data_IF_678339127496
#
_entry.id   IF_678339127496
#
_cell.length_a   1.000
_cell.length_b   1.000
_cell.length_c   1.000
_cell.angle_alpha   90.00
_cell.angle_beta   90.00
_cell.angle_gamma   90.00
#
_symmetry.space_group_name_H-M   'P 1'
#
loop_
_entity.id
_entity.type
_entity.pdbx_description
1 polymer ?
#
# COMPACT_ATOMS: atom_id res chain seq x y z
N UNK A 1 -0.56 27.94 9.16
CA UNK A 1 -1.05 26.24 9.37
C UNK A 1 -1.20 25.91 10.83
N UNK A 2 -2.44 25.42 11.46
CA UNK A 2 -2.44 24.43 12.66
C UNK A 2 -1.60 23.60 12.42
N UNK A 3 -0.45 22.99 13.28
CA UNK A 3 0.36 21.94 13.39
C UNK A 3 -0.98 21.10 13.92
N UNK A 4 -1.52 20.11 13.40
CA UNK A 4 -2.26 19.05 14.02
C UNK A 4 -1.40 18.02 14.57
N UNK A 5 -1.70 18.04 16.10
CA UNK A 5 -1.18 17.35 16.80
C UNK A 5 -1.85 15.76 16.38
N UNK A 6 -1.05 15.04 16.58
CA UNK A 6 -0.78 13.46 16.17
C UNK A 6 -1.78 13.25 17.01
N UNK A 7 -2.29 12.30 16.79
CA UNK A 7 -3.57 11.60 18.14
C UNK A 7 -3.36 10.18 18.27
N UNK A 8 -2.92 9.46 19.02
CA UNK A 8 -2.62 7.89 19.51
C UNK A 8 -3.61 7.40 20.27
N UNK A 9 -3.92 6.23 20.15
CA UNK A 9 -5.17 5.45 20.90
C UNK A 9 -4.43 3.67 21.15
N UNK A 10 -3.82 3.98 22.68
CA UNK A 10 -3.53 2.85 23.16
C UNK A 10 -4.60 1.47 23.64
N UNK A 11 -4.45 0.64 22.97
CA UNK A 11 -5.51 -0.18 23.46
C UNK A 11 -4.85 -1.45 24.52
N UNK A 12 -4.58 -1.02 25.67
CA UNK A 12 -3.74 -1.07 26.89
C UNK A 12 -4.10 -0.41 27.95
N UNK A 13 -4.92 -0.07 29.24
CA UNK A 13 -5.10 0.79 29.97
C UNK A 13 -3.93 0.31 31.40
N UNK A 14 -3.29 -0.58 31.26
CA UNK A 14 -2.05 -1.37 32.72
C UNK A 14 -1.74 -0.01 32.55
N UNK A 15 -1.53 0.07 33.74
CA UNK A 15 -0.43 1.01 34.08
C UNK A 15 1.20 0.88 34.10
N UNK A 16 1.65 -0.48 33.97
CA UNK A 16 2.98 -0.46 33.40
C UNK A 16 3.38 -0.79 32.42
N UNK A 17 2.39 -0.80 31.15
CA UNK A 17 3.03 -0.96 30.22
C UNK A 17 1.95 1.03 29.24
N UNK A 18 0.46 0.33 29.17
CA UNK A 18 -0.14 1.60 28.35
C UNK A 18 -0.07 3.03 28.81
N UNK A 19 -0.36 3.42 30.38
CA UNK A 19 -0.64 4.55 30.88
C UNK A 19 1.37 5.13 30.76
N UNK A 20 2.09 4.18 30.81
CA UNK A 20 3.50 4.82 30.72
C UNK A 20 4.00 5.34 29.22
N UNK A 21 3.46 4.25 28.24
CA UNK A 21 3.56 5.04 26.79
C UNK A 21 2.62 6.39 26.86
N UNK A 22 1.51 6.21 27.42
CA UNK A 22 0.50 7.06 27.42
C UNK A 22 0.94 8.79 27.63
N UNK A 23 1.77 8.46 28.56
CA UNK A 23 2.83 9.58 29.22
C UNK A 23 4.06 10.11 28.90
N UNK A 24 4.93 9.27 27.52
CA UNK A 24 6.09 9.51 27.31
C UNK A 24 5.62 10.22 25.55
N UNK A 25 4.58 9.71 25.45
CA UNK A 25 3.49 10.22 24.02
C UNK A 25 2.93 11.68 24.44
N UNK A 26 2.88 12.18 25.24
CA UNK A 26 2.07 13.30 25.72
C UNK A 26 3.33 14.53 26.16
N UNK A 27 4.32 13.78 26.36
CA UNK A 27 5.80 14.82 26.59
C UNK A 27 6.41 15.04 25.08
N UNK A 28 5.62 14.35 24.45
CA UNK A 28 6.44 14.59 22.88
C UNK A 28 5.98 14.99 21.98
N UNK A 29 4.43 15.60 22.07
CA UNK A 29 3.95 16.66 21.62
C UNK A 29 2.48 15.49 20.64
N UNK A 30 2.25 14.55 21.26
CA UNK A 30 1.87 13.50 21.16
C UNK A 30 -0.14 13.54 21.47
N UNK A 31 -0.96 13.45 21.34
CA UNK A 31 -2.21 13.58 22.05
C UNK A 31 -2.16 12.18 22.50
N UNK A 32 -2.58 11.46 23.42
CA UNK A 32 -2.13 9.92 23.49
C UNK A 32 -3.30 9.69 24.70
N UNK A 33 -4.32 8.69 24.22
CA UNK A 33 -5.56 7.96 25.17
C UNK A 33 -5.32 6.74 25.22
N UNK A 34 -5.57 6.22 26.38
CA UNK A 34 -5.82 4.81 26.85
C UNK A 34 -7.35 4.08 26.50
N UNK A 35 -7.14 2.79 26.09
CA UNK A 35 -8.73 2.11 26.28
C UNK A 35 -8.18 0.75 26.79
N UNK A 36 -8.85 -0.03 27.62
CA UNK A 36 -9.25 -1.72 27.50
C UNK A 36 -8.83 -2.24 26.33
N UNK A 37 -7.84 -3.18 26.83
CA UNK A 37 -7.55 -4.37 25.95
C UNK A 37 -8.40 -5.21 25.19
N UNK A 38 -9.49 -4.60 24.72
CA UNK A 38 -10.45 -5.29 24.36
C UNK A 38 -11.13 -4.80 23.03
N UNK A 39 -11.26 -6.08 22.29
CA UNK A 39 -11.36 -5.10 21.00
C UNK A 39 -12.73 -4.27 20.31
N UNK A 40 -13.77 -4.64 21.20
CA UNK A 40 -15.19 -3.65 20.89
C UNK A 40 -15.36 -2.36 21.23
N UNK A 41 -14.10 -1.92 22.51
CA UNK A 41 -13.39 -0.75 23.01
C UNK A 41 -12.65 -0.18 22.17
N UNK A 42 -11.80 -0.96 21.99
CA UNK A 42 -10.71 -0.52 20.55
C UNK A 42 -11.06 0.54 19.50
N UNK A 43 -12.52 -0.48 18.53
CA UNK A 43 -12.96 -0.07 17.61
C UNK A 43 -14.04 1.07 17.85
N UNK A 44 -14.61 1.15 18.66
CA UNK A 44 -16.04 1.92 19.31
C UNK A 44 -14.97 3.18 19.49
N UNK A 45 -13.57 3.45 20.11
CA UNK A 45 -12.69 4.42 19.95
C UNK A 45 -11.82 5.24 19.06
N UNK A 46 -11.74 3.97 17.87
CA UNK A 46 -11.50 4.20 16.77
C UNK A 46 -12.80 5.31 15.83
N UNK A 47 -13.74 4.80 15.67
CA UNK A 47 -15.26 5.18 15.09
C UNK A 47 -15.04 6.44 15.45
N UNK A 48 -14.85 6.82 17.61
CA UNK A 48 -15.47 8.03 17.78
C UNK A 48 -14.44 8.90 17.72
N UNK A 49 -13.35 8.50 18.20
CA UNK A 49 -11.95 9.63 18.75
C UNK A 49 -11.04 9.38 17.21
N UNK A 50 -11.38 9.08 15.70
CA UNK A 50 -10.42 9.39 14.85
C UNK A 50 -8.87 9.54 14.96
N UNK A 51 -8.05 8.30 15.95
CA UNK A 51 -6.93 8.57 15.82
C UNK A 51 -6.19 8.33 14.51
N UNK A 52 -4.70 8.99 14.61
CA UNK A 52 -4.30 8.88 13.31
C UNK A 52 -2.78 7.68 13.77
N UNK A 53 -2.99 6.92 15.06
CA UNK A 53 -2.23 5.75 14.86
C UNK A 53 -3.14 5.00 16.16
N UNK A 54 -2.51 3.71 16.59
CA UNK A 54 -3.45 2.87 17.53
C UNK A 54 -2.18 1.70 17.79
N UNK A 55 -2.12 1.96 19.05
CA UNK A 55 -0.83 1.08 19.26
C UNK A 55 -2.04 -0.73 20.16
N UNK A 56 -1.81 -1.52 20.17
CA UNK A 56 -2.36 -2.31 20.42
C UNK A 56 -2.09 -3.91 20.14
N UNK A 57 -2.18 -4.86 21.36
CA UNK A 57 -1.23 -5.95 21.48
C UNK A 57 -1.61 -6.77 20.31
N UNK A 58 -0.98 -8.13 20.14
CA UNK A 58 -1.22 -9.19 18.48
C UNK A 58 -2.41 -9.79 19.78
N UNK A 59 -2.77 -10.13 20.81
CA UNK A 59 -3.58 -10.92 21.26
C UNK A 59 -4.57 -9.68 21.68
N UNK A 60 -5.39 -9.46 22.13
CA UNK A 60 -6.19 -8.97 22.61
C UNK A 60 -7.44 -9.86 23.56
N UNK A 61 -8.31 -9.59 24.95
CA UNK A 61 -9.08 -10.56 25.23
C UNK A 61 -10.18 -11.48 24.46
N UNK A 62 -10.59 -10.66 23.37
CA UNK A 62 -11.61 -11.37 23.04
C UNK A 62 -11.09 -11.63 21.51
N UNK A 63 -10.47 -11.37 21.16
CA UNK A 63 -9.61 -11.51 19.29
C UNK A 63 -8.33 -11.41 19.16
N UNK A 64 -7.99 -11.50 18.13
CA UNK A 64 -6.13 -10.66 17.49
C UNK A 64 -6.49 -9.74 17.11
N UNK A 65 -5.29 -9.03 16.81
CA UNK A 65 -4.99 -7.80 16.16
C UNK A 65 -5.49 -7.41 14.79
N UNK A 66 -4.54 -8.99 13.93
CA UNK A 66 -5.42 -8.81 12.26
C UNK A 66 -7.02 -9.31 12.29
N UNK A 67 -7.83 -9.83 12.86
CA UNK A 67 -9.02 -9.57 13.05
C UNK A 67 -9.95 -8.22 13.22
N UNK A 68 -8.91 -7.57 14.30
CA UNK A 68 -9.87 -6.08 14.25
C UNK A 68 -9.20 -5.19 13.48
N UNK A 69 -8.05 -5.28 12.69
CA UNK A 69 -7.86 -4.35 11.78
C UNK A 69 -8.50 -4.65 10.18
N UNK A 70 -8.98 -6.20 9.53
CA UNK A 70 -10.12 -6.56 8.95
C UNK A 70 -11.25 -5.42 9.28
N UNK A 71 -11.88 -5.94 10.71
CA UNK A 71 -13.05 -4.97 10.72
C UNK A 71 -12.84 -3.32 10.28
N UNK A 72 -11.54 -3.28 11.44
CA UNK A 72 -11.30 -1.48 10.65
C UNK A 72 -11.12 -1.29 9.04
N UNK A 73 -10.98 -2.02 8.38
CA UNK A 73 -10.68 -1.68 6.74
C UNK A 73 -12.32 -1.98 6.45
N UNK A 74 -13.20 -2.81 6.86
CA UNK A 74 -14.43 -3.18 6.51
C UNK A 74 -15.52 -1.91 6.74
N UNK A 75 -14.94 -1.05 7.74
CA UNK A 75 -15.87 0.24 8.68
C UNK A 75 -15.44 1.58 8.20
N UNK A 76 -14.05 1.99 8.00
CA UNK A 76 -13.82 3.03 7.87
C UNK A 76 -12.89 3.26 6.54
N UNK A 77 -13.76 4.77 5.95
CA UNK A 77 -12.68 5.40 5.08
C UNK A 77 -11.37 5.83 5.29
N UNK A 78 -11.14 6.51 6.44
CA UNK A 78 -9.51 6.70 6.96
C UNK A 78 -9.26 5.17 7.68
N UNK A 79 -8.30 4.47 7.91
CA UNK A 79 -7.83 3.34 8.28
C UNK A 79 -6.55 4.26 9.07
N UNK A 80 -6.93 3.85 10.92
CA UNK A 80 -5.43 4.72 11.10
C UNK A 80 -3.90 3.93 11.40
N UNK A 81 -2.92 4.36 11.68
CA UNK A 81 -1.75 3.22 11.22
C UNK A 81 -1.50 2.58 12.99
N UNK A 82 -1.79 0.95 12.33
CA UNK A 82 -1.47 0.16 13.70
C UNK A 82 -0.13 -0.13 13.87
N UNK A 83 -0.23 0.06 14.79
CA UNK A 83 1.37 -0.53 15.84
C UNK A 83 1.12 -1.79 16.87
N UNK A 84 1.48 -3.25 16.06
CA UNK A 84 1.02 -4.30 16.83
C UNK A 84 2.59 -4.32 17.69
N UNK A 85 2.15 -4.60 18.89
CA UNK A 85 2.95 -4.92 20.07
C UNK A 85 2.68 -6.49 20.50
N UNK A 86 3.91 -7.23 20.21
CA UNK A 86 4.06 -8.78 20.82
C UNK A 86 5.23 -8.79 21.77
N UNK A 87 4.89 -10.12 22.76
CA UNK A 87 5.83 -10.78 23.42
C UNK A 87 6.61 -12.26 22.37
N UNK A 88 6.42 -12.32 21.07
CA UNK A 88 6.20 -13.28 20.26
C UNK A 88 7.32 -12.75 19.24
N UNK A 89 8.97 -13.08 19.39
CA UNK A 89 9.60 -13.02 18.17
C UNK A 89 9.55 -14.07 17.34
N UNK A 90 9.14 -14.13 16.23
CA UNK A 90 8.92 -14.89 15.43
C UNK A 90 8.64 -14.13 13.59
N UNK A 91 9.50 -14.02 12.57
CA UNK A 91 9.34 -13.52 11.52
C UNK A 91 8.21 -13.97 10.23
N UNK A 92 7.68 -14.94 10.65
CA UNK A 92 6.53 -15.43 10.14
C UNK A 92 5.17 -14.88 10.87
N UNK A 93 5.20 -14.53 12.03
CA UNK A 93 4.21 -13.95 12.80
C UNK A 93 4.51 -12.53 12.28
N UNK A 94 5.29 -11.45 12.26
CA UNK A 94 5.64 -10.06 12.43
C UNK A 94 5.37 -10.06 10.71
N UNK A 95 5.62 -11.30 9.79
CA UNK A 95 5.29 -11.16 8.33
C UNK A 95 3.82 -10.65 8.00
N UNK A 96 3.25 -11.49 8.78
CA UNK A 96 1.54 -11.97 8.87
C UNK A 96 0.86 -10.34 8.85
N UNK A 97 1.29 -9.85 9.93
CA UNK A 97 0.67 -9.21 10.63
C UNK A 97 1.27 -7.80 10.23
N UNK A 98 2.46 -7.66 9.35
CA UNK A 98 2.79 -6.56 8.24
C UNK A 98 1.81 -6.61 7.00
N UNK A 99 1.56 -7.66 6.28
CA UNK A 99 0.99 -8.19 4.84
C UNK A 99 -0.22 -7.87 5.42
N UNK A 100 -0.99 -7.95 6.56
CA UNK A 100 -2.40 -7.72 6.91
C UNK A 100 -2.92 -6.45 7.60
N UNK A 101 -1.81 -5.11 7.11
CA UNK A 101 -1.58 -3.90 6.93
C UNK A 101 -1.37 -3.09 8.24
N UNK A 102 -0.81 -4.05 9.06
CA UNK A 102 0.30 -2.99 10.80
C UNK A 102 1.39 -2.26 10.06
N UNK A 103 1.31 -1.10 10.52
CA UNK A 103 2.11 0.00 10.03
C UNK A 103 3.60 -0.51 10.87
N UNK A 104 3.85 -0.87 11.98
CA UNK A 104 4.84 -1.21 12.35
C UNK A 104 4.31 -2.94 13.43
N UNK A 105 5.43 -3.50 13.69
CA UNK A 105 5.73 -4.56 15.01
C UNK A 105 6.56 -3.98 16.05
N UNK A 106 6.01 -4.44 17.12
CA UNK A 106 7.23 -4.21 18.37
C UNK A 106 7.07 -5.77 18.80
N UNK A 107 8.46 -6.01 19.42
CA UNK A 107 8.95 -7.33 20.01
C UNK A 107 9.05 -6.46 21.87
N UNK A 108 8.45 -7.41 22.64
CA UNK A 108 8.80 -6.81 24.00
C UNK A 108 10.02 -7.72 24.15
N UNK A 109 10.95 -7.03 25.20
CA UNK A 109 11.10 -6.02 25.85
C UNK A 109 11.20 -4.77 24.58
N UNK A 110 10.91 -3.47 24.67
CA UNK A 110 10.75 -2.82 23.80
C UNK A 110 11.05 -1.41 24.78
N UNK A 111 11.29 -0.22 24.49
CA UNK A 111 12.44 1.34 24.62
C UNK A 111 11.00 1.26 24.65
N UNK A 112 10.19 2.42 25.48
CA UNK A 112 9.22 3.09 25.64
C UNK A 112 9.26 4.58 24.75
N UNK A 113 10.72 4.75 25.22
CA UNK A 113 11.16 6.62 24.82
C UNK A 113 11.28 6.38 23.19
N UNK A 114 11.08 5.25 22.78
CA UNK A 114 11.22 4.67 21.10
C UNK A 114 9.74 4.78 20.50
N UNK A 115 9.08 5.22 20.72
CA UNK A 115 7.87 5.40 20.61
C UNK A 115 7.30 6.75 20.00
N UNK A 116 7.98 7.63 20.33
CA UNK A 116 7.58 9.00 19.94
C UNK A 116 7.75 9.22 18.31
N UNK A 117 9.14 8.83 18.38
CA UNK A 117 9.59 8.45 16.81
C UNK A 117 9.14 7.36 15.93
N UNK A 118 8.84 6.66 16.52
CA UNK A 118 7.75 5.63 15.56
C UNK A 118 6.62 5.93 15.16
N UNK A 119 6.24 6.52 15.95
CA UNK A 119 4.33 7.22 15.89
C UNK A 119 4.57 8.29 14.83
N UNK A 120 6.00 9.24 14.80
CA UNK A 120 5.98 10.39 13.81
C UNK A 120 6.48 9.52 12.54
N UNK A 121 7.25 9.28 12.76
CA UNK A 121 7.66 8.04 11.06
C UNK A 121 6.55 7.67 10.69
N UNK A 122 5.67 6.69 11.38
CA UNK A 122 4.53 6.02 10.43
C UNK A 122 3.32 6.99 10.14
N UNK A 123 3.36 8.00 11.02
CA UNK A 123 2.23 8.91 11.17
C UNK A 123 2.72 10.39 9.86
N UNK A 124 3.58 10.27 9.65
CA UNK A 124 4.24 11.45 8.57
C UNK A 124 4.86 10.82 7.14
N UNK A 125 4.90 9.27 7.40
CA UNK A 125 4.93 8.43 5.95
C UNK A 125 2.87 8.44 5.86
N UNK A 126 2.49 9.19 4.77
CA UNK A 126 1.07 9.33 4.41
C UNK A 126 0.69 7.34 4.27
N UNK A 127 0.56 6.83 5.13
CA UNK A 127 0.10 5.38 4.48
C UNK A 127 -0.92 5.22 3.85
N UNK A 128 -0.03 5.61 2.66
CA UNK A 128 -0.33 4.81 1.30
C UNK A 128 -0.29 3.16 1.16
N UNK A 129 -0.62 3.20 2.20
CA UNK A 129 -0.40 0.43 1.53
C UNK A 129 -1.13 0.34 0.46
N UNK A 130 -1.91 1.10 0.02
CA UNK A 130 -2.48 0.80 -1.42
C UNK A 130 -1.62 1.43 -2.10
N UNK A 131 -0.80 2.33 -2.18
CA UNK A 131 -0.09 2.95 -3.21
C UNK A 131 1.47 2.29 -3.29
N UNK A 132 2.10 1.78 -2.17
CA UNK A 132 3.47 0.88 -2.35
C UNK A 132 3.22 -0.53 -2.73
N UNK A 133 1.78 -0.97 -2.03
CA UNK A 133 1.35 -2.63 -2.24
C UNK A 133 1.10 -2.59 -4.18
N UNK A 134 0.23 -1.70 -4.82
CA UNK A 134 0.07 -0.96 -5.97
C UNK A 134 1.05 -0.99 -6.74
N UNK A 135 2.23 -0.17 -6.49
CA UNK A 135 3.54 0.07 -7.20
C UNK A 135 4.57 -1.07 -7.33
N UNK A 136 4.70 -1.86 -6.10
CA UNK A 136 5.27 -3.51 -5.73
C UNK A 136 4.43 -4.25 -6.80
N UNK A 137 3.67 -4.54 -7.07
CA UNK A 137 2.71 -5.20 -7.60
C UNK A 137 2.71 -4.84 -9.30
N UNK A 138 2.89 -3.53 -9.49
CA UNK A 138 2.82 -2.76 -11.11
C UNK A 138 3.88 -3.51 -11.38
N UNK A 139 5.31 -3.39 -10.46
CA UNK A 139 6.87 -3.23 -10.45
C UNK A 139 6.56 -4.83 -10.76
N UNK A 140 6.48 -5.37 -9.92
CA UNK A 140 6.66 -6.91 -10.32
C UNK A 140 5.67 -7.82 -11.44
N UNK A 141 5.02 -7.39 -11.75
CA UNK A 141 3.93 -8.05 -13.30
C UNK A 141 4.56 -7.69 -14.44
N UNK A 142 5.32 -6.17 -14.60
CA UNK A 142 6.36 -5.84 -15.24
C UNK A 142 7.50 -6.55 -15.70
N UNK A 143 8.36 -6.89 -14.55
CA UNK A 143 9.19 -7.00 -14.79
C UNK A 143 8.85 -8.66 -15.19
N UNK A 144 8.26 -9.93 -14.80
CA UNK A 144 7.88 -10.78 -15.20
C UNK A 144 7.65 -10.92 -16.23
N UNK A 145 6.44 -9.83 -17.37
CA UNK A 145 6.78 -9.60 -18.22
C UNK A 145 7.80 -9.93 -19.36
N UNK A 146 9.19 -9.04 -18.54
CA UNK A 146 10.14 -9.20 -19.38
C UNK A 146 10.95 -8.04 -19.46
N UNK A 147 9.85 -7.16 -19.21
CA UNK A 147 10.22 -5.56 -19.33
C UNK A 147 11.47 -4.98 -18.86
N UNK A 148 12.86 -4.76 -19.43
CA UNK A 148 13.68 -4.31 -18.38
C UNK A 148 13.53 -2.73 -18.10
N UNK A 149 14.48 -3.10 -17.21
CA UNK A 149 14.01 -1.65 -15.85
C UNK A 149 14.48 -0.92 -16.01
N UNK A 150 15.98 -1.16 -16.55
CA UNK A 150 17.15 0.66 -17.09
C UNK A 150 16.41 1.28 -18.03
N UNK A 151 15.05 1.09 -19.02
CA UNK A 151 15.09 1.65 -19.83
C UNK A 151 13.85 2.79 -19.87
N UNK A 152 13.96 3.81 -20.29
CA UNK A 152 13.14 4.75 -20.35
C UNK A 152 11.21 4.38 -19.89
N UNK A 153 10.82 3.55 -21.12
CA UNK A 153 9.73 2.64 -21.68
C UNK A 153 9.36 2.27 -20.18
N UNK A 154 10.03 1.41 -19.75
CA UNK A 154 9.59 0.80 -18.07
C UNK A 154 9.66 1.80 -17.15
N UNK A 155 10.02 3.00 -17.03
CA UNK A 155 9.07 3.62 -15.91
C UNK A 155 8.10 4.53 -16.46
N UNK A 156 8.21 5.19 -17.69
CA UNK A 156 6.76 5.34 -18.38
C UNK A 156 5.43 4.48 -18.27
N UNK A 157 5.81 2.96 -18.58
CA UNK A 157 5.06 2.13 -18.71
C UNK A 157 3.93 2.14 -16.97
N UNK A 158 4.97 1.74 -16.01
CA UNK A 158 4.47 1.53 -14.54
C UNK A 158 3.74 2.62 -14.50
N UNK A 159 4.46 4.49 -14.46
CA UNK A 159 3.53 5.08 -14.44
C UNK A 159 2.43 5.52 -15.03
N UNK A 160 2.19 4.79 -16.62
CA UNK A 160 0.93 4.77 -16.93
C UNK A 160 0.21 3.68 -16.45
N UNK A 161 0.27 2.69 -16.08
CA UNK A 161 -0.33 1.72 -15.56
C UNK A 161 -0.61 2.15 -13.93
N UNK A 162 0.00 3.00 -12.68
CA UNK A 162 -0.53 3.25 -11.67
C UNK A 162 -1.82 4.36 -12.17
N UNK A 163 -1.48 5.27 -12.93
CA UNK A 163 -2.49 6.32 -13.15
C UNK A 163 -3.50 5.90 -13.83
N UNK A 164 -3.29 5.05 -14.56
CA UNK A 164 -4.88 4.12 -14.96
C UNK A 164 -5.57 3.42 -13.72
N UNK A 165 -4.34 2.67 -13.07
CA UNK A 165 -5.41 2.08 -11.65
C UNK A 165 -6.23 3.10 -11.08
N UNK A 166 -5.70 4.44 -10.80
CA UNK A 166 -5.90 5.37 -10.00
C UNK A 166 -7.16 6.39 -10.81
N UNK A 167 -7.23 6.50 -12.44
CA UNK A 167 -8.04 7.03 -13.04
C UNK A 167 -8.17 6.50 -13.98
N UNK A 168 -9.49 5.23 -13.88
CA UNK A 168 -9.79 5.13 -15.16
C UNK A 168 -10.52 5.42 -16.72
N UNK A 169 -10.37 6.96 -16.29
CA UNK A 169 -11.18 7.65 -17.49
C UNK A 169 -9.82 8.19 -18.05
N UNK A 170 -8.26 7.73 -18.22
CA UNK A 170 -6.99 8.13 -18.69
C UNK A 170 -7.39 6.78 -19.45
N UNK A 171 -7.89 5.98 -19.44
CA UNK A 171 -7.63 4.84 -20.39
C UNK A 171 -9.58 4.89 -21.32
N UNK A 172 -10.01 5.99 -21.66
CA UNK A 172 -10.77 5.94 -22.50
C UNK A 172 -10.33 6.63 -23.86
N UNK A 173 -9.25 7.77 -23.42
CA UNK A 173 -8.84 8.20 -24.63
C UNK A 173 -6.76 8.29 -24.22
N UNK A 174 -6.47 7.11 -24.40
CA UNK A 174 -4.72 6.46 -24.11
C UNK A 174 -3.84 7.82 -24.71
N UNK A 175 -4.05 8.01 -25.49
CA UNK A 175 -3.27 9.13 -26.84
C UNK A 175 -3.63 10.47 -25.94
N UNK A 176 -4.65 11.14 -25.42
CA UNK A 176 -5.13 12.34 -25.30
C UNK A 176 -5.64 12.60 -23.94
N UNK A 177 -5.20 11.35 -23.20
CA UNK A 177 -5.81 11.88 -21.52
C UNK A 177 -4.54 11.11 -20.92
N UNK A 178 -3.49 9.83 -21.25
CA UNK A 178 -2.89 8.97 -20.40
C UNK A 178 -1.80 9.09 -21.09
N UNK A 179 -1.13 9.54 -22.21
CA UNK A 179 0.37 9.86 -22.72
C UNK A 179 0.59 10.47 -22.25
N UNK A 180 -0.63 12.38 -22.18
CA UNK A 180 0.07 13.79 -21.83
C UNK A 180 0.46 13.70 -19.88
N UNK A 181 -0.84 12.73 -19.33
CA UNK A 181 -0.48 12.62 -17.93
C UNK A 181 1.12 12.36 -17.60
N UNK A 182 1.08 11.33 -18.22
CA UNK A 182 2.71 10.46 -18.62
C UNK A 182 3.76 11.63 -18.34
N UNK A 183 3.54 12.24 -19.68
CA UNK A 183 4.65 13.36 -20.24
C UNK A 183 4.87 14.31 -19.45
N UNK A 184 3.72 14.69 -18.48
CA UNK A 184 3.88 16.14 -17.68
C UNK A 184 4.56 15.80 -16.68
N UNK A 185 4.70 13.82 -15.95
CA UNK A 185 5.53 13.55 -14.68
C UNK A 185 6.75 13.86 -15.51
N UNK A 186 7.18 12.97 -16.48
CA UNK A 186 8.66 13.22 -16.70
C UNK A 186 9.05 14.42 -17.57
N UNK A 187 8.70 15.36 -17.77
CA UNK A 187 9.25 16.60 -18.78
C UNK A 187 9.46 16.08 -19.99
N UNK A 188 8.65 15.62 -20.64
CA UNK A 188 8.07 15.11 -22.07
C UNK A 188 7.47 14.95 -23.08
N UNK A 189 7.03 14.62 -23.85
CA UNK A 189 5.99 14.94 -24.92
C UNK A 189 5.55 13.74 -24.78
N UNK A 190 3.80 13.47 -25.53
CA UNK A 190 3.34 12.20 -25.62
C UNK A 190 4.11 11.44 -26.73
N UNK A 191 4.36 11.95 -27.40
CA UNK A 191 5.04 10.97 -28.56
C UNK A 191 6.08 10.22 -28.35
N UNK A 192 7.03 10.96 -27.25
CA UNK A 192 8.10 10.18 -26.78
C UNK A 192 7.92 9.14 -25.87
N UNK A 193 6.57 9.12 -24.70
CA UNK A 193 6.28 8.39 -24.08
C UNK A 193 5.43 7.16 -24.88
N UNK A 194 5.11 7.25 -25.83
CA UNK A 194 4.21 6.12 -26.68
C UNK A 194 5.10 5.52 -27.22
N UNK A 195 5.92 5.87 -27.97
CA UNK A 195 7.39 5.62 -28.85
C UNK A 195 8.23 4.58 -27.56
N UNK A 196 8.39 5.14 -26.44
CA UNK A 196 9.36 4.63 -25.55
C UNK A 196 8.42 3.11 -25.13
N UNK A 197 7.25 3.56 -24.57
CA UNK A 197 6.05 2.29 -24.00
C UNK A 197 6.54 1.37 -25.14
N UNK A 198 6.06 1.57 -26.34
CA UNK A 198 5.95 0.74 -27.55
C UNK A 198 7.50 -0.40 -27.53
N UNK A 199 8.43 0.42 -27.56
CA UNK A 199 10.00 -0.50 -27.57
C UNK A 199 9.88 -0.97 -26.55
N UNK A 200 9.62 -0.73 -25.35
CA UNK A 200 9.69 -1.45 -23.85
C UNK A 200 8.65 -2.63 -23.95
N UNK A 201 7.10 -2.34 -24.50
CA UNK A 201 6.59 -4.13 -24.99
C UNK A 201 7.41 -5.07 -26.06
N UNK A 202 7.94 -4.01 -27.06
CA UNK A 202 8.44 -5.14 -28.13
C UNK A 202 9.98 -6.19 -27.14
N UNK A 203 10.67 -5.09 -26.41
CA UNK A 203 12.22 -6.04 -26.36
C UNK A 203 11.16 -6.74 -25.25
N UNK A 204 10.21 -6.74 -24.07
CA UNK A 204 9.87 -7.90 -23.57
C UNK A 204 9.07 -8.81 -24.37
N UNK A 205 8.14 -8.85 -25.16
CA UNK A 205 7.61 -9.69 -26.18
C UNK A 205 8.63 -10.49 -26.93
N UNK A 206 10.22 -10.10 -27.33
CA UNK A 206 11.28 -10.89 -27.72
C UNK A 206 11.78 -11.30 -26.99
N UNK A 207 11.82 -11.13 -25.93
CA UNK A 207 12.83 -11.72 -24.78
C UNK A 207 12.31 -12.26 -23.58
N UNK A 208 11.01 -11.92 -23.31
CA UNK A 208 9.96 -12.15 -22.44
C UNK A 208 10.02 -14.13 -21.98
N UNK A 209 9.50 -14.58 -21.37
CA UNK A 209 9.37 -16.47 -21.06
C UNK A 209 7.80 -16.08 -22.25
N UNK A 210 7.98 -16.85 -23.19
CA UNK A 210 6.47 -17.47 -23.65
C UNK A 210 5.09 -17.66 -22.95
N UNK A 211 5.63 -18.46 -21.76
CA UNK A 211 4.89 -19.12 -20.93
C UNK A 211 3.58 -18.37 -19.91
N UNK A 212 5.05 -17.11 -18.89
CA UNK A 212 4.24 -16.32 -18.88
C UNK A 212 3.47 -15.40 -19.61
N UNK A 213 4.00 -14.69 -21.08
CA UNK A 213 3.59 -14.35 -21.14
C UNK A 213 1.94 -14.36 -21.94
N UNK A 214 2.07 -15.92 -21.93
CA UNK A 214 0.59 -16.42 -22.50
C UNK A 214 -0.24 -16.76 -21.36
N UNK A 215 0.22 -16.74 -20.11
CA UNK A 215 -1.01 -16.54 -19.08
C UNK A 215 -1.41 -15.64 -18.67
N UNK A 216 -0.86 -14.35 -18.90
CA UNK A 216 -1.25 -13.27 -18.82
C UNK A 216 -2.11 -12.17 -19.61
N UNK A 217 -1.95 -12.78 -21.42
CA UNK A 217 -2.63 -12.25 -21.98
C UNK A 217 -3.40 -13.85 -23.20
N UNK A 218 -2.79 -14.94 -22.89
CA UNK A 218 -3.66 -15.80 -23.26
C UNK A 218 -4.25 -15.84 -24.67
N UNK A 219 -5.95 -15.75 -24.80
CA UNK A 219 -6.68 -15.70 -26.00
C UNK A 219 -6.68 -13.74 -26.61
N UNK A 220 -6.19 -13.20 -25.43
CA UNK A 220 -7.10 -11.78 -26.09
C UNK A 220 -5.75 -10.88 -26.75
N UNK A 221 -4.61 -11.88 -27.54
CA UNK A 221 -3.76 -11.39 -28.46
C UNK A 221 -4.27 -11.89 -29.53
N UNK A 222 -4.70 -10.91 -30.60
CA UNK A 222 -4.67 -11.07 -32.55
C UNK A 222 -3.77 -11.61 -32.90
N UNK A 223 -3.90 -13.10 -33.19
CA UNK A 223 -2.75 -14.11 -33.75
C UNK A 223 -2.11 -14.10 -35.12
N UNK A 224 -2.43 -12.43 -35.53
CA UNK A 224 -2.38 -12.12 -36.54
C UNK A 224 -0.87 -11.13 -36.17
N UNK A 225 -1.15 -10.34 -35.47
CA UNK A 225 -0.49 -9.19 -34.82
C UNK A 225 0.86 -9.68 -34.18
N UNK A 226 0.87 -10.75 -33.01
CA UNK A 226 1.15 -11.82 -32.55
C UNK A 226 2.09 -11.06 -31.12
N UNK A 227 1.26 -9.79 -30.95
CA UNK A 227 2.04 -8.79 -29.47
C UNK A 227 0.76 -7.62 -29.47
N UNK A 228 0.44 -7.67 -28.31
CA UNK A 228 -0.63 -6.36 -27.97
C UNK A 228 -0.21 -4.87 -28.25
N UNK A 229 -0.82 -4.04 -28.74
CA UNK A 229 -1.20 -2.85 -28.87
C UNK A 229 -0.59 -1.97 -26.78
N UNK A 230 -0.14 -0.64 -27.04
CA UNK A 230 0.36 -0.46 -25.88
C UNK A 230 -1.01 -0.44 -25.29
N UNK A 231 -2.05 -0.16 -25.64
CA UNK A 231 -3.09 0.14 -25.18
C UNK A 231 -4.02 -1.46 -24.26
N UNK A 232 -3.86 -2.02 -25.56
CA UNK A 232 -4.06 -3.74 -24.98
C UNK A 232 -3.43 -4.17 -23.72
N UNK A 233 -1.93 -3.34 -23.87
CA UNK A 233 -0.83 -3.92 -22.95
C UNK A 233 -1.65 -3.38 -21.16
N UNK A 234 -1.27 -2.15 -21.31
CA UNK A 234 -1.72 -1.22 -20.09
C UNK A 234 -2.88 -2.00 -19.58
N UNK A 235 -4.47 -1.70 -20.44
CA UNK A 235 -5.89 -1.99 -20.18
C UNK A 235 -6.12 -3.58 -19.26
N UNK A 236 -4.97 -4.05 -19.87
CA UNK A 236 -5.09 -5.81 -19.39
C UNK A 236 -4.04 -5.84 -17.95
N UNK A 237 -2.96 -5.33 -18.21
CA UNK A 237 -2.26 -5.06 -16.82
C UNK A 237 -2.79 -4.82 -15.59
N UNK A 238 -3.56 -3.17 -16.01
CA UNK A 238 -4.71 -2.25 -15.27
C UNK A 238 -5.30 -3.20 -14.48
N UNK A 239 -6.22 -4.28 -15.30
CA UNK A 239 -7.66 -4.69 -14.79
C UNK A 239 -7.47 -6.27 -13.95
N UNK A 240 -5.97 -6.65 -14.32
CA UNK A 240 -5.72 -7.86 -13.48
C UNK A 240 -5.25 -7.39 -12.21
N UNK A 241 -4.65 -6.49 -12.24
CA UNK A 241 -4.06 -5.55 -10.32
C UNK A 241 -5.18 -5.09 -9.96
N UNK A 242 -6.33 -4.59 -10.67
CA UNK A 242 -7.91 -4.03 -9.60
C UNK A 242 -8.16 -5.08 -9.19
N UNK A 243 -8.31 -6.55 -9.95
CA UNK A 243 -9.23 -7.73 -9.79
C UNK A 243 -8.24 -8.14 -8.62
N UNK A 244 -6.99 -8.21 -8.24
CA UNK A 244 -6.47 -8.63 -7.28
C UNK A 244 -6.50 -7.81 -6.39
N UNK A 245 -6.71 -6.50 -6.53
CA UNK A 245 -7.33 -5.12 -4.97
C UNK A 245 -8.13 -5.00 -4.51
N UNK A 246 -9.54 -6.21 -5.48
CA UNK A 246 -10.48 -5.68 -4.74
C UNK A 246 -11.00 -7.45 -4.27
N UNK A 247 -10.12 -8.31 -4.48
CA UNK A 247 -10.19 -9.80 -3.68
C UNK A 247 -9.37 -9.86 -2.52
N UNK A 248 -8.45 -8.86 -2.52
CA UNK A 248 -7.32 -8.78 -0.88
C UNK A 248 -8.38 -7.68 -0.19
#
# INVERSE_FOLDING_TARGET
>A
MENKRIKVLIGDDSASNGVKAAAVLRENDITAFTRKKNSRAILDSIINDVPDAVIIDLTLQDTDAICLMERVKGTLVKIPAFIIVSDIQNNFIERQVLENGASYYLTRPYDVQSLPSIIKSVCTIPFTSTCTDTEIMVTEIIQKLGVPAHIKGYHYLRTAILSAIEDSRLMECVTKLLYPCVAQKYDTTSSRVERAIRHAIEIAWDRGDSEVINSFFGYTIDNYRGRPTNSEFIALVTDKIRLQLKLA
#
